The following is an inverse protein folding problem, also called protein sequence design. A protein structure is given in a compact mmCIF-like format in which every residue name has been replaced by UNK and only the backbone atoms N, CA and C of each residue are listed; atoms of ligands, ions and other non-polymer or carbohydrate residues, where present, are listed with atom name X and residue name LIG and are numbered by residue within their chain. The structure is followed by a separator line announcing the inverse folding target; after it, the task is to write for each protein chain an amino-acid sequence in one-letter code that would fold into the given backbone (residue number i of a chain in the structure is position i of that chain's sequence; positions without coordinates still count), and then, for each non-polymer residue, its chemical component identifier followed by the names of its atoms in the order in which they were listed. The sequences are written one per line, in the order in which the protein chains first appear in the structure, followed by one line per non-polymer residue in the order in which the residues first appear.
data_IF_581108172189
#
_entry.id   IF_581108172189
#
_cell.length_a   1.000
_cell.length_b   1.000
_cell.length_c   1.000
_cell.angle_alpha   90.00
_cell.angle_beta   90.00
_cell.angle_gamma   90.00
#
_symmetry.space_group_name_H-M   'P 1'
#
loop_
_entity.id
_entity.type
_entity.pdbx_description
1 polymer ?
#
# COMPACT_ATOMS: atom_id res chain seq x y z
N UNK A 1 -76.93 30.57 35.46
CA UNK A 1 -76.07 30.10 36.16
C UNK A 1 -75.83 29.32 34.55
N UNK A 2 -74.35 29.57 34.07
CA UNK A 2 -73.50 30.73 34.46
C UNK A 2 -72.08 30.94 33.06
N UNK A 3 -72.24 31.59 32.27
CA UNK A 3 -71.30 31.52 31.36
C UNK A 3 -70.18 32.24 31.98
N UNK A 4 -68.76 31.60 31.95
CA UNK A 4 -67.60 32.26 32.36
C UNK A 4 -67.30 33.05 30.92
N UNK A 5 -66.76 33.85 30.78
CA UNK A 5 -66.12 34.97 29.74
C UNK A 5 -64.39 35.02 30.13
N UNK A 6 -63.64 34.37 29.33
CA UNK A 6 -62.26 35.07 29.59
C UNK A 6 -61.47 35.73 28.68
N UNK A 7 -61.02 37.07 29.16
CA UNK A 7 -60.62 37.92 28.20
C UNK A 7 -59.64 38.06 27.89
N UNK A 8 -59.36 37.88 26.72
CA UNK A 8 -57.87 38.34 25.43
C UNK A 8 -57.56 40.11 26.03
N UNK A 9 -56.45 39.76 26.78
CA UNK A 9 -55.53 41.52 26.96
C UNK A 9 -54.67 41.47 26.19
N UNK A 10 -54.79 42.16 25.18
CA UNK A 10 -53.43 42.57 24.69
C UNK A 10 -52.56 43.82 24.71
N UNK A 11 -51.73 43.62 25.41
CA UNK A 11 -50.17 44.41 25.72
C UNK A 11 -49.46 44.99 25.16
N UNK A 12 -49.21 46.24 23.72
CA UNK A 12 -48.67 46.46 23.18
C UNK A 12 -47.10 47.49 23.97
N UNK A 13 -46.15 46.90 24.14
CA UNK A 13 -44.64 47.20 24.77
C UNK A 13 -43.98 47.31 23.53
N UNK A 14 -43.85 48.73 23.26
CA UNK A 14 -43.11 49.19 21.76
C UNK A 14 -41.57 49.83 22.74
N UNK A 15 -40.67 49.16 22.81
CA UNK A 15 -39.38 49.44 23.71
C UNK A 15 -37.98 49.51 21.76
N UNK A 16 -38.14 50.25 21.61
CA UNK A 16 -36.87 50.82 20.73
C UNK A 16 -35.35 50.52 21.25
N UNK A 17 -35.03 49.41 21.02
CA UNK A 17 -33.62 49.21 21.26
C UNK A 17 -32.35 49.29 19.57
N UNK A 18 -31.43 49.64 19.44
CA UNK A 18 -30.99 49.79 18.62
C UNK A 18 -30.09 49.02 18.11
N UNK A 19 -30.58 47.67 17.45
CA UNK A 19 -29.61 46.43 16.80
C UNK A 19 -28.34 47.37 15.95
N UNK A 20 -26.87 46.89 16.61
CA UNK A 20 -25.93 46.92 15.48
C UNK A 20 -26.37 46.09 13.89
N UNK A 21 -25.88 47.14 13.47
CA UNK A 21 -25.94 46.73 11.91
C UNK A 21 -25.15 45.63 11.40
N UNK A 22 -25.59 44.51 10.78
CA UNK A 22 -25.36 43.42 10.62
C UNK A 22 -23.94 42.87 10.15
N UNK A 23 -22.72 42.86 10.30
CA UNK A 23 -21.90 42.77 9.51
C UNK A 23 -22.18 41.76 8.48
N UNK A 24 -21.40 42.39 7.45
CA UNK A 24 -21.76 41.26 5.92
C UNK A 24 -21.21 39.97 6.14
N UNK A 25 -21.77 38.95 6.63
CA UNK A 25 -21.24 37.19 6.58
C UNK A 25 -20.35 37.00 4.82
N UNK A 26 -18.94 36.93 4.20
CA UNK A 26 -18.64 36.63 3.57
C UNK A 26 -19.27 35.08 3.45
N UNK A 27 -19.68 34.84 2.24
CA UNK A 27 -20.74 33.75 1.75
C UNK A 27 -19.99 33.16 0.99
N UNK A 28 -18.66 33.65 0.39
CA UNK A 28 -17.77 32.83 0.16
C UNK A 28 -17.55 31.29 0.85
N UNK A 29 -18.20 30.82 0.51
CA UNK A 29 -17.26 28.73 0.70
C UNK A 29 -16.37 28.71 0.49
N UNK A 30 -15.63 29.07 1.14
CA UNK A 30 -14.10 28.67 1.15
C UNK A 30 -13.97 26.50 1.78
N UNK A 31 -13.19 26.18 0.62
CA UNK A 31 -12.95 24.70 0.91
C UNK A 31 -12.39 24.45 1.72
N UNK A 32 -12.88 23.10 2.75
CA UNK A 32 -12.50 22.38 3.82
C UNK A 32 -10.94 22.77 4.04
N UNK A 33 -10.00 23.29 4.59
CA UNK A 33 -8.54 23.02 4.58
C UNK A 33 -8.06 22.03 5.52
N UNK A 34 -7.63 21.24 4.05
CA UNK A 34 -6.89 19.85 5.21
C UNK A 34 -5.72 20.32 5.18
N UNK A 35 -5.25 19.42 6.49
CA UNK A 35 -3.48 19.36 6.55
C UNK A 35 -2.80 19.36 5.21
N UNK A 36 -3.21 18.62 4.14
CA UNK A 36 -2.28 18.34 3.12
C UNK A 36 -2.24 19.50 2.00
N UNK A 37 -3.41 20.94 2.24
CA UNK A 37 -3.14 21.35 1.08
C UNK A 37 -2.55 22.59 1.37
N UNK A 38 -2.19 22.69 3.12
CA UNK A 38 -1.29 23.70 3.98
C UNK A 38 0.57 23.12 3.61
N UNK A 39 0.18 21.94 3.82
CA UNK A 39 2.16 21.32 3.48
C UNK A 39 2.10 20.95 2.43
N UNK A 40 1.47 21.14 1.13
CA UNK A 40 1.49 21.07 -0.03
C UNK A 40 0.56 22.11 -1.03
N UNK A 41 1.27 23.22 -0.95
CA UNK A 41 0.11 24.58 -1.30
C UNK A 41 0.45 24.89 -2.83
N UNK A 42 -0.33 23.70 -3.52
CA UNK A 42 -0.14 24.06 -5.13
C UNK A 42 -1.12 22.83 -5.35
N UNK A 43 -2.37 22.92 -6.25
CA UNK A 43 -3.10 22.19 -6.50
C UNK A 43 -2.25 21.33 -7.73
N UNK A 44 -2.24 19.95 -7.83
CA UNK A 44 -1.70 19.14 -8.48
C UNK A 44 -1.58 19.55 -9.79
N UNK A 45 -2.72 20.14 -10.41
CA UNK A 45 -2.90 20.60 -11.63
C UNK A 45 -1.90 21.86 -12.11
N UNK A 46 -1.80 23.22 -11.02
CA UNK A 46 -1.11 23.83 -11.50
C UNK A 46 0.50 23.74 -12.13
N UNK A 47 1.15 22.63 -11.24
CA UNK A 47 2.56 21.94 -11.25
C UNK A 47 2.52 21.38 -12.41
N UNK A 48 1.77 20.81 -13.30
CA UNK A 48 1.22 20.57 -14.25
C UNK A 48 1.14 21.47 -15.64
N UNK A 49 0.28 22.54 -15.58
CA UNK A 49 0.76 23.87 -16.53
C UNK A 49 1.91 24.45 -16.13
N UNK A 50 2.39 24.65 -15.33
CA UNK A 50 3.67 25.75 -15.57
C UNK A 50 4.83 24.69 -15.91
N UNK A 51 4.93 23.28 -15.56
CA UNK A 51 6.13 23.00 -16.46
C UNK A 51 5.66 22.86 -17.78
N UNK A 52 4.83 22.65 -18.63
CA UNK A 52 4.74 22.21 -20.16
C UNK A 52 4.99 23.89 -20.44
N UNK A 53 4.61 25.24 -19.88
CA UNK A 53 4.63 26.45 -20.59
C UNK A 53 6.18 26.84 -20.87
N UNK A 54 7.05 26.30 -19.97
CA UNK A 54 8.50 26.10 -19.90
C UNK A 54 9.07 25.47 -21.23
N UNK A 55 8.47 24.14 -21.64
CA UNK A 55 9.46 23.46 -22.30
C UNK A 55 9.71 23.65 -24.14
N UNK A 56 7.81 24.58 -23.96
CA UNK A 56 8.27 24.89 -25.78
C UNK A 56 9.19 26.00 -26.09
N UNK A 57 9.99 26.82 -25.06
CA UNK A 57 10.91 27.72 -26.00
C UNK A 57 12.10 27.85 -26.45
N UNK A 58 12.61 26.23 -25.21
CA UNK A 58 13.86 26.08 -25.70
C UNK A 58 15.23 25.54 -26.80
N UNK A 59 13.91 24.96 -27.52
CA UNK A 59 13.84 23.68 -28.92
C UNK A 59 14.66 24.32 -30.09
N UNK A 60 14.86 25.43 -30.33
CA UNK A 60 15.08 26.18 -32.17
C UNK A 60 16.49 26.33 -31.83
N UNK A 61 17.35 26.01 -31.67
CA UNK A 61 18.73 26.55 -32.16
C UNK A 61 19.80 24.74 -32.89
N UNK A 62 20.63 25.11 -33.56
CA UNK A 62 21.61 24.09 -34.06
C UNK A 62 21.14 22.52 -34.39
N UNK A 63 21.20 22.05 -35.89
CA UNK A 63 22.09 22.39 -36.63
C UNK A 63 23.56 22.06 -36.66
N UNK A 64 24.34 21.11 -37.34
CA UNK A 64 24.16 20.32 -38.24
C UNK A 64 25.07 19.42 -38.67
N UNK A 65 25.10 18.90 -39.84
CA UNK A 65 25.59 18.14 -41.11
C UNK A 65 26.93 17.25 -40.62
N UNK A 66 27.48 15.82 -41.19
CA UNK A 66 28.58 15.16 -41.38
C UNK A 66 28.13 14.07 -41.62
N UNK A 67 29.11 13.70 -43.01
CA UNK A 67 28.70 12.76 -43.86
C UNK A 67 29.96 11.98 -44.84
N UNK A 68 30.33 10.45 -44.72
CA UNK A 68 31.10 9.85 -45.02
C UNK A 68 30.94 8.28 -45.23
N UNK A 69 31.24 7.64 -46.37
CA UNK A 69 31.55 6.29 -46.55
C UNK A 69 33.11 6.30 -47.17
N UNK A 70 33.62 4.90 -47.57
CA UNK A 70 33.30 3.54 -48.32
C UNK A 70 34.59 2.96 -47.92
N UNK A 71 34.67 1.38 -48.43
CA UNK A 71 33.90 0.14 -48.73
C UNK A 71 35.10 -0.65 -48.90
N UNK A 72 34.46 -2.16 -49.09
CA UNK A 72 34.86 -3.42 -49.54
C UNK A 72 35.60 -4.66 -48.56
N UNK A 73 35.46 -5.58 -48.25
CA UNK A 73 35.31 -6.73 -49.44
C UNK A 73 34.83 -7.94 -49.36
N UNK A 74 34.53 -8.79 -50.27
CA UNK A 74 33.91 -10.21 -50.49
C UNK A 74 35.07 -11.07 -50.18
N UNK A 75 35.20 -12.32 -50.22
CA UNK A 75 34.64 -13.50 -50.71
C UNK A 75 34.25 -14.91 -50.28
N UNK A 76 33.46 -15.24 -50.75
CA UNK A 76 33.43 -17.06 -50.90
C UNK A 76 32.76 -17.76 -49.36
N UNK A 77 32.17 -19.14 -49.06
CA UNK A 77 31.87 -19.74 -50.04
C UNK A 77 32.24 -21.15 -49.61
N UNK A 78 31.60 -22.33 -49.85
CA UNK A 78 30.10 -22.69 -49.95
C UNK A 78 29.68 -23.57 -49.43
N UNK A 79 28.12 -24.57 -49.72
CA UNK A 79 27.55 -25.48 -50.17
C UNK A 79 27.72 -26.67 -48.55
N UNK A 80 26.59 -27.05 -48.07
CA UNK A 80 26.45 -28.38 -47.91
C UNK A 80 26.40 -28.91 -46.68
N UNK A 81 25.24 -29.63 -45.99
CA UNK A 81 25.23 -30.26 -44.85
C UNK A 81 23.98 -30.24 -44.00
N UNK A 82 23.61 -31.49 -43.13
CA UNK A 82 22.81 -31.04 -42.13
C UNK A 82 23.03 -32.04 -41.11
N UNK A 83 22.55 -31.20 -39.96
CA UNK A 83 22.14 -32.42 -38.37
C UNK A 83 22.91 -32.28 -37.28
N UNK A 84 22.50 -31.71 -36.16
CA UNK A 84 23.02 -31.68 -34.58
C UNK A 84 23.47 -30.93 -34.11
N UNK A 85 23.45 -30.86 -33.12
CA UNK A 85 23.87 -30.48 -31.74
C UNK A 85 24.85 -29.06 -31.27
N UNK A 86 24.48 -28.54 -30.82
CA UNK A 86 24.80 -28.07 -29.36
C UNK A 86 25.97 -26.79 -29.01
N UNK A 87 26.05 -26.13 -28.04
CA UNK A 87 27.27 -25.36 -27.62
C UNK A 87 27.61 -24.25 -27.97
N UNK A 88 27.82 -23.64 -27.19
CA UNK A 88 28.83 -21.97 -27.16
C UNK A 88 27.71 -20.86 -27.40
N UNK A 89 27.70 -19.49 -26.72
CA UNK A 89 28.03 -19.84 -25.20
C UNK A 89 28.83 -18.12 -25.18
N UNK A 90 28.37 -17.26 -24.29
CA UNK A 90 28.87 -15.65 -23.79
C UNK A 90 27.79 -15.34 -22.52
N UNK A 91 28.19 -15.61 -21.37
CA UNK A 91 28.92 -14.75 -20.79
C UNK A 91 28.57 -13.41 -19.91
N UNK A 92 27.69 -13.59 -18.96
CA UNK A 92 27.02 -12.48 -17.93
C UNK A 92 28.04 -12.90 -17.09
N UNK A 93 29.10 -12.41 -16.14
CA UNK A 93 30.00 -12.81 -15.55
C UNK A 93 29.66 -12.11 -13.82
N UNK A 94 28.70 -13.14 -13.13
CA UNK A 94 28.53 -12.70 -11.60
C UNK A 94 29.24 -13.76 -10.78
N UNK A 95 29.87 -13.44 -9.66
CA UNK A 95 30.57 -14.77 -8.58
C UNK A 95 29.28 -15.44 -8.07
N UNK A 96 28.76 -16.86 -8.94
CA UNK A 96 28.16 -17.63 -7.60
C UNK A 96 28.82 -18.03 -6.79
N UNK A 97 28.81 -17.73 -5.79
CA UNK A 97 29.13 -19.44 -4.55
C UNK A 97 28.36 -20.28 -4.47
N UNK A 98 29.22 -21.40 -5.24
CA UNK A 98 28.32 -22.45 -5.18
C UNK A 98 27.69 -23.01 -3.93
N UNK A 99 26.50 -22.38 -4.00
CA UNK A 99 25.34 -23.27 -3.35
C UNK A 99 24.80 -24.94 -3.59
N UNK A 100 25.80 -25.70 -3.11
CA UNK A 100 25.86 -27.31 -3.75
C UNK A 100 24.48 -27.83 -4.08
N UNK A 101 23.48 -27.39 -3.44
CA UNK A 101 22.47 -28.08 -3.49
C UNK A 101 21.24 -27.20 -4.00
N UNK A 102 21.53 -26.12 -5.07
CA UNK A 102 20.40 -25.38 -5.75
C UNK A 102 20.94 -25.81 -7.16
N UNK A 103 19.68 -25.65 -7.94
CA UNK A 103 19.20 -25.68 -9.40
C UNK A 103 18.67 -24.89 -9.96
N UNK A 104 19.25 -24.02 -10.76
CA UNK A 104 18.15 -22.66 -11.59
C UNK A 104 18.19 -23.25 -13.05
N UNK A 105 16.97 -23.46 -12.99
CA UNK A 105 16.46 -24.04 -14.61
C UNK A 105 15.75 -23.09 -15.28
N UNK A 106 15.80 -23.00 -17.17
CA UNK A 106 15.00 -21.96 -17.60
C UNK A 106 13.36 -22.52 -18.05
N UNK A 107 13.05 -21.71 -17.40
CA UNK A 107 11.03 -21.76 -17.80
C UNK A 107 11.06 -21.82 -19.29
N UNK A 108 9.35 -21.74 -19.45
CA UNK A 108 8.66 -21.10 -20.52
C UNK A 108 7.08 -21.27 -20.07
N UNK A 109 6.88 -20.22 -20.22
CA UNK A 109 5.00 -20.15 -20.13
C UNK A 109 4.55 -21.13 -20.95
N UNK A 110 3.38 -21.59 -20.42
CA UNK A 110 2.39 -22.64 -21.13
C UNK A 110 3.40 -24.37 -20.96
N UNK A 111 4.43 -24.20 -20.44
CA UNK A 111 4.81 -25.52 -21.03
C UNK A 111 5.51 -25.79 -18.96
N UNK A 112 5.25 -27.57 -18.95
CA UNK A 112 5.27 -28.39 -17.67
C UNK A 112 6.58 -28.12 -17.78
N UNK A 113 6.91 -27.94 -15.92
CA UNK A 113 8.12 -28.01 -15.42
C UNK A 113 8.00 -29.01 -14.25
N UNK A 114 8.66 -30.21 -14.22
CA UNK A 114 8.86 -31.24 -13.20
C UNK A 114 10.11 -30.51 -12.51
N UNK A 115 9.66 -30.73 -11.09
CA UNK A 115 10.40 -30.45 -10.25
C UNK A 115 10.67 -31.48 -9.15
N UNK A 116 11.82 -31.65 -8.60
CA UNK A 116 12.49 -32.74 -8.45
C UNK A 116 12.05 -32.46 -6.51
N UNK A 117 11.89 -33.84 -5.91
CA UNK A 117 11.71 -33.53 -4.60
C UNK A 117 12.98 -34.11 -3.82
N UNK A 118 12.96 -34.70 -2.22
CA UNK A 118 14.40 -34.71 -1.40
C UNK A 118 14.61 -33.34 -1.19
N UNK A 119 14.16 -32.47 -0.94
CA UNK A 119 14.87 -31.06 -0.22
C UNK A 119 15.47 -30.65 -1.22
N UNK A 120 15.82 -30.45 -2.66
CA UNK A 120 16.58 -29.49 -3.80
C UNK A 120 15.97 -28.34 -3.74
N UNK A 121 17.02 -27.20 -3.81
CA UNK A 121 15.92 -25.95 -4.05
C UNK A 121 16.10 -25.94 -5.84
N UNK A 122 15.13 -25.65 -6.21
CA UNK A 122 15.02 -25.38 -8.05
C UNK A 122 14.29 -24.18 -8.01
N UNK A 123 15.21 -23.30 -8.70
CA UNK A 123 15.00 -22.01 -9.04
C UNK A 123 14.35 -22.04 -10.72
N UNK A 124 13.20 -21.63 -11.10
CA UNK A 124 12.61 -21.80 -12.48
C UNK A 124 12.36 -20.47 -12.76
N UNK A 125 13.10 -19.77 -13.49
CA UNK A 125 13.35 -18.23 -14.17
C UNK A 125 12.34 -18.49 -15.36
N UNK A 126 11.38 -17.46 -15.62
CA UNK A 126 10.47 -17.01 -16.97
C UNK A 126 11.48 -15.76 -17.34
N UNK A 127 11.35 -15.77 -19.02
CA UNK A 127 11.29 -14.21 -19.15
C UNK A 127 10.37 -13.30 -19.53
N UNK A 128 10.22 -12.15 -18.56
CA UNK A 128 9.15 -11.32 -18.41
C UNK A 128 8.99 -9.98 -19.79
N UNK A 129 8.62 -9.07 -19.38
CA UNK A 129 8.50 -7.71 -19.99
C UNK A 129 9.25 -6.77 -19.73
N UNK A 130 9.60 -6.35 -18.10
CA UNK A 130 10.93 -5.90 -17.80
C UNK A 130 11.80 -6.37 -17.01
N UNK A 131 12.02 -7.80 -17.09
CA UNK A 131 12.81 -8.60 -16.41
C UNK A 131 12.93 -10.04 -16.01
N UNK A 132 12.37 -11.02 -15.56
CA UNK A 132 12.36 -12.57 -15.49
C UNK A 132 11.44 -12.61 -13.76
N UNK A 133 10.21 -13.62 -14.26
CA UNK A 133 9.84 -14.54 -13.11
C UNK A 133 9.81 -15.38 -12.46
N UNK A 134 10.23 -15.65 -11.61
CA UNK A 134 10.67 -16.07 -10.85
C UNK A 134 9.72 -17.43 -9.70
N UNK A 135 10.10 -19.02 -9.60
CA UNK A 135 9.47 -19.77 -8.62
C UNK A 135 10.50 -20.74 -8.33
N UNK A 136 10.76 -20.26 -7.09
CA UNK A 136 12.08 -21.33 -5.95
C UNK A 136 11.07 -22.21 -5.25
N UNK A 137 11.51 -23.33 -5.80
CA UNK A 137 10.67 -24.25 -5.08
C UNK A 137 11.53 -25.19 -4.60
N UNK A 138 11.34 -25.82 -2.74
CA UNK A 138 11.98 -26.72 -1.81
C UNK A 138 11.23 -27.66 -1.27
N UNK A 139 11.43 -28.89 -1.76
CA UNK A 139 10.22 -29.61 -0.90
C UNK A 139 10.08 -31.21 -0.81
N UNK A 140 10.01 -32.16 0.03
CA UNK A 140 10.59 -33.08 0.54
C UNK A 140 10.05 -34.34 -0.83
N UNK A 141 8.82 -34.09 -1.38
CA UNK A 141 7.97 -34.51 -2.40
C UNK A 141 8.63 -33.67 -3.78
N UNK A 142 8.75 -34.38 -4.91
CA UNK A 142 9.08 -33.40 -6.46
C UNK A 142 7.26 -32.85 -6.59
N UNK A 143 6.98 -31.65 -7.11
CA UNK A 143 6.10 -31.27 -7.83
C UNK A 143 5.73 -30.73 -9.47
N UNK A 144 4.81 -30.69 -9.64
CA UNK A 144 4.26 -30.52 -11.32
C UNK A 144 4.17 -28.80 -11.14
N UNK A 145 5.06 -28.15 -11.89
CA UNK A 145 4.56 -26.94 -12.27
C UNK A 145 4.62 -26.26 -13.72
N UNK A 146 3.09 -25.64 -13.58
CA UNK A 146 2.58 -24.86 -14.86
C UNK A 146 2.62 -23.41 -14.58
N UNK A 147 3.32 -22.76 -14.97
CA UNK A 147 3.48 -21.07 -15.46
C UNK A 147 2.90 -20.60 -16.72
N UNK A 148 1.80 -19.68 -16.75
CA UNK A 148 1.28 -18.87 -17.85
C UNK A 148 1.48 -17.48 -17.37
N UNK A 149 1.38 -16.65 -18.34
CA UNK A 149 1.26 -15.73 -18.53
C UNK A 149 0.54 -14.38 -19.60
N UNK A 150 -0.13 -13.79 -18.30
CA UNK A 150 -1.65 -13.07 -18.80
C UNK A 150 -1.17 -11.62 -19.42
N UNK A 151 -1.61 -10.97 -19.80
CA UNK A 151 -0.95 -10.04 -20.69
C UNK A 151 -2.31 -8.97 -20.92
N UNK A 152 -3.38 -9.65 -20.34
CA UNK A 152 -4.32 -9.00 -19.58
C UNK A 152 -4.51 -9.10 -18.38
N UNK A 153 -4.14 -8.67 -17.39
CA UNK A 153 -4.20 -9.61 -16.18
C UNK A 153 -5.57 -9.79 -15.05
N UNK A 154 -5.86 -10.73 -14.72
CA UNK A 154 -7.42 -11.11 -14.70
C UNK A 154 -8.37 -10.53 -13.57
N UNK A 155 -7.34 -9.81 -13.13
CA UNK A 155 -8.01 -8.57 -11.94
C UNK A 155 -7.38 -6.82 -11.99
N UNK A 156 -7.34 -5.90 -11.40
CA UNK A 156 -7.22 -4.55 -11.17
C UNK A 156 -6.10 -4.37 -10.45
N UNK A 157 -4.86 -3.70 -10.42
CA UNK A 157 -3.88 -3.41 -9.47
C UNK A 157 -4.45 -2.69 -8.21
N UNK A 158 -4.73 -2.94 -6.62
CA UNK A 158 -4.84 -2.14 -5.92
C UNK A 158 -4.88 -0.90 -5.83
N UNK A 159 -5.95 -0.20 -4.89
CA UNK A 159 -5.63 1.05 -4.79
C UNK A 159 -4.20 1.51 -4.11
N UNK A 160 -3.73 2.45 -4.66
CA UNK A 160 -2.38 3.49 -4.53
C UNK A 160 -1.44 2.71 -5.07
N UNK A 161 -1.59 1.72 -5.70
CA UNK A 161 -0.80 0.59 -6.56
C UNK A 161 -1.14 1.00 -8.60
N UNK A 162 -0.05 0.77 -9.36
CA UNK A 162 0.00 0.04 -10.38
C UNK A 162 0.94 -1.01 -10.80
N UNK A 163 0.33 -1.49 -11.74
CA UNK A 163 1.33 -3.00 -12.37
C UNK A 163 2.70 -2.27 -12.97
N UNK A 164 3.95 -2.97 -12.09
CA UNK A 164 5.02 -2.71 -13.10
C UNK A 164 6.24 -3.63 -14.02
N UNK A 165 5.80 -5.22 -13.95
CA UNK A 165 5.25 -5.49 -15.13
C UNK A 165 4.16 -5.60 -15.32
N UNK A 166 3.57 -5.18 -16.87
CA UNK A 166 1.70 -5.14 -17.17
C UNK A 166 1.36 -6.83 -17.63
N UNK A 167 2.06 -7.80 -17.62
CA UNK A 167 1.91 -9.05 -17.21
C UNK A 167 1.83 -9.62 -15.80
N UNK A 168 0.83 -10.14 -15.79
CA UNK A 168 0.44 -11.49 -14.38
C UNK A 168 0.61 -12.79 -14.65
N UNK A 169 1.03 -13.71 -13.96
CA UNK A 169 1.53 -14.77 -13.87
C UNK A 169 0.65 -15.84 -12.99
N UNK A 170 0.44 -17.11 -13.65
CA UNK A 170 -0.80 -17.78 -13.32
C UNK A 170 0.24 -19.17 -12.81
N UNK A 171 0.63 -19.16 -11.71
CA UNK A 171 1.22 -20.76 -11.32
C UNK A 171 0.46 -21.40 -10.72
N UNK A 172 0.87 -22.37 -10.79
CA UNK A 172 0.05 -23.72 -10.42
C UNK A 172 0.60 -24.96 -10.32
N UNK A 173 1.18 -25.40 -9.46
CA UNK A 173 1.77 -26.74 -8.39
C UNK A 173 1.12 -27.93 -8.40
N UNK A 174 0.80 -29.10 -9.14
CA UNK A 174 -0.28 -29.49 -9.12
C UNK A 174 -0.96 -30.67 -8.14
N UNK A 175 0.57 -30.77 -7.13
CA UNK A 175 0.50 -31.47 -5.92
C UNK A 175 0.25 -30.68 -4.84
N UNK A 176 0.13 -29.37 -4.73
CA UNK A 176 -0.03 -28.59 -4.01
C UNK A 176 0.94 -27.62 -4.02
N UNK A 177 -0.03 -25.94 -3.36
CA UNK A 177 1.64 -24.94 -3.26
C UNK A 177 1.84 -24.41 -1.86
N UNK A 178 1.25 -25.04 -0.95
CA UNK A 178 1.07 -24.94 0.48
C UNK A 178 2.29 -25.71 1.16
N UNK A 179 2.51 -25.28 2.48
CA UNK A 179 3.75 -26.07 3.38
C UNK A 179 4.71 -26.56 2.38
N UNK A 180 5.57 -25.98 1.90
CA UNK A 180 6.54 -26.55 0.99
C UNK A 180 7.51 -26.22 2.14
N UNK A 181 8.68 -26.38 1.92
CA UNK A 181 9.54 -26.36 2.38
C UNK A 181 10.34 -24.78 2.30
N UNK A 182 10.33 -24.72 0.88
CA UNK A 182 10.54 -23.53 0.33
C UNK A 182 9.68 -23.37 -0.55
N UNK A 183 8.84 -22.11 -1.08
CA UNK A 183 8.30 -22.25 -2.08
C UNK A 183 7.88 -19.79 -1.82
N UNK A 184 8.56 -19.69 -2.71
CA UNK A 184 8.88 -18.16 -4.03
C UNK A 184 8.46 -17.79 -4.87
N UNK A 185 7.57 -16.89 -4.56
CA UNK A 185 7.39 -15.82 -6.23
C UNK A 185 8.14 -14.67 -6.41
N UNK A 186 9.17 -14.34 -7.24
CA UNK A 186 10.31 -13.58 -7.24
C UNK A 186 10.18 -12.86 -8.65
N UNK A 187 11.10 -11.78 -8.97
CA UNK A 187 10.98 -10.98 -10.16
C UNK A 187 12.21 -10.00 -9.72
N UNK A 188 13.32 -10.92 -10.80
CA UNK A 188 14.44 -10.16 -11.26
C UNK A 188 14.42 -8.90 -11.81
N UNK A 189 14.70 -7.43 -11.58
CA UNK A 189 14.65 -6.58 -12.39
C UNK A 189 15.70 -6.31 -13.44
N UNK A 190 15.02 -6.03 -14.75
CA UNK A 190 16.15 -5.80 -16.10
C UNK A 190 15.80 -4.01 -16.09
N UNK A 191 16.96 -3.78 -14.85
CA UNK A 191 17.39 -2.92 -15.55
C UNK A 191 18.01 -1.97 -16.27
N UNK A 192 18.28 -2.39 -17.13
CA UNK A 192 18.56 -1.66 -18.74
C UNK A 192 17.72 -1.80 -19.42
N UNK A 193 16.06 -2.29 -19.00
CA UNK A 193 14.86 -1.82 -19.43
C UNK A 193 14.20 -0.69 -19.46
N UNK A 194 13.85 0.17 -20.40
CA UNK A 194 13.56 1.95 -20.66
C UNK A 194 12.57 1.91 -20.03
N UNK A 195 11.05 1.13 -19.58
CA UNK A 195 10.16 1.10 -19.20
C UNK A 195 10.43 1.56 -16.89
N UNK A 196 11.74 0.43 -16.91
CA UNK A 196 12.12 0.95 -14.95
C UNK A 196 12.72 2.00 -14.92
N UNK A 197 12.91 2.85 -16.17
CA UNK A 197 13.83 4.24 -15.66
C UNK A 197 13.16 5.63 -14.81
N UNK A 198 13.95 5.83 -13.58
CA UNK A 198 13.11 6.49 -12.65
C UNK A 198 12.14 5.69 -11.70
N UNK A 199 12.12 4.91 -11.79
CA UNK A 199 11.33 3.63 -10.68
C UNK A 199 12.05 3.46 -9.50
N UNK A 200 11.45 3.76 -8.32
CA UNK A 200 11.93 3.09 -7.08
C UNK A 200 11.80 1.82 -6.90
N UNK A 201 12.51 0.76 -7.33
CA UNK A 201 12.31 -0.66 -7.02
C UNK A 201 12.29 -1.16 -6.09
N UNK A 202 12.72 -0.40 -5.07
CA UNK A 202 12.86 -1.04 -3.52
C UNK A 202 11.61 -0.54 -2.84
N UNK A 203 10.49 -0.34 -3.73
CA UNK A 203 8.84 0.24 -3.07
C UNK A 203 8.03 -1.01 -3.98
N UNK A 204 8.86 -1.69 -4.64
CA UNK A 204 8.19 -2.57 -5.60
C UNK A 204 7.52 -3.97 -4.37
N UNK A 205 6.32 -4.59 -4.94
CA UNK A 205 5.95 -5.68 -4.41
C UNK A 205 5.04 -6.74 -5.00
N UNK A 206 4.97 -7.90 -4.67
CA UNK A 206 4.29 -9.23 -5.41
C UNK A 206 3.04 -9.07 -4.55
N UNK A 207 2.11 -9.27 -5.63
CA UNK A 207 0.63 -9.62 -4.98
C UNK A 207 0.04 -10.47 -5.74
N UNK A 208 -1.30 -11.04 -5.12
CA UNK A 208 -2.22 -12.09 -5.04
C UNK A 208 -3.46 -11.62 -6.35
N UNK A 209 -4.17 -12.23 -7.02
CA UNK A 209 -5.47 -12.21 -7.61
C UNK A 209 -6.30 -12.74 -6.39
N UNK A 210 -7.25 -11.78 -5.87
CA UNK A 210 -8.22 -12.30 -4.87
C UNK A 210 -9.36 -12.47 -5.99
N UNK A 211 -9.56 -13.71 -6.55
CA UNK A 211 -10.56 -14.60 -6.97
C UNK A 211 -12.53 -13.63 -6.89
N UNK A 212 -12.77 -13.19 -5.86
CA UNK A 212 -13.71 -13.09 -5.93
C UNK A 212 -13.98 -12.32 -5.82
N UNK A 213 -12.86 -10.52 -5.38
CA UNK A 213 -13.07 -8.77 -6.08
C UNK A 213 -12.64 -8.87 -7.72
N UNK A 214 -11.43 -9.64 -7.87
CA UNK A 214 -10.72 -9.13 -9.44
C UNK A 214 -9.75 -8.26 -8.99
N UNK A 215 -9.16 -7.55 -7.84
CA UNK A 215 -8.03 -7.06 -7.38
C UNK A 215 -7.35 -7.86 -6.70
N UNK A 216 -5.72 -7.49 -7.61
CA UNK A 216 -4.56 -7.96 -6.41
C UNK A 216 -4.48 -7.94 -5.20
N UNK A 217 -4.24 -8.41 -4.41
CA UNK A 217 -3.67 -8.12 -3.16
C UNK A 217 -2.53 -7.97 -3.24
N UNK A 218 -1.61 -7.10 -1.81
CA UNK A 218 -0.05 -7.05 -1.96
C UNK A 218 -0.37 -7.17 0.25
N UNK A 219 -0.56 -8.24 0.73
CA UNK A 219 -1.02 -7.76 1.57
C UNK A 219 -0.07 -9.19 2.72
N UNK A 220 -0.17 -9.31 4.08
CA UNK A 220 1.04 -10.33 4.73
C UNK A 220 0.31 -11.08 5.23
N UNK A 221 -0.91 -11.64 4.74
CA UNK A 221 -1.62 -13.08 4.73
C UNK A 221 -0.65 -13.52 3.58
N UNK A 222 -0.59 -13.29 2.54
CA UNK A 222 -0.15 -14.40 0.86
C UNK A 222 1.26 -14.80 1.76
N UNK A 223 2.28 -13.84 1.95
CA UNK A 223 3.22 -14.09 2.18
C UNK A 223 4.38 -13.47 2.81
N UNK A 224 5.73 -13.74 3.12
CA UNK A 224 6.89 -12.44 3.58
C UNK A 224 7.63 -12.24 2.27
N UNK A 225 7.65 -10.49 2.66
CA UNK A 225 8.32 -10.02 1.21
C UNK A 225 9.64 -9.71 1.82
N UNK A 226 10.39 -9.75 0.51
CA UNK A 226 12.00 -8.92 0.90
C UNK A 226 12.36 -8.26 -0.46
N UNK A 227 13.37 -7.33 -0.80
CA UNK A 227 13.80 -6.47 -1.89
C UNK A 227 15.26 -6.88 -1.64
N UNK A 228 15.98 -7.99 -2.49
CA UNK A 228 17.20 -8.70 -2.62
C UNK A 228 18.25 -7.37 -3.70
N UNK A 229 18.26 -6.27 -2.90
CA UNK A 229 19.25 -5.46 -3.56
C UNK A 229 20.25 -5.53 -4.37
N UNK A 230 21.54 -6.32 -4.30
CA UNK A 230 22.45 -6.82 -4.92
C UNK A 230 22.23 -7.05 -6.21
N UNK A 231 21.23 -7.84 -6.17
CA UNK A 231 20.23 -8.44 -7.50
C UNK A 231 18.87 -7.60 -8.43
N UNK A 232 18.97 -6.61 -7.28
CA UNK A 232 17.53 -5.88 -8.09
C UNK A 232 16.50 -7.41 -8.18
N UNK A 233 16.03 -7.61 -7.31
CA UNK A 233 15.23 -8.84 -7.25
C UNK A 233 13.65 -7.96 -6.13
N UNK A 234 12.67 -8.46 -6.11
CA UNK A 234 11.73 -8.17 -5.30
C UNK A 234 10.90 -9.59 -4.78
N UNK A 235 11.12 -10.06 -3.99
CA UNK A 235 11.01 -11.58 -3.19
C UNK A 235 9.73 -11.87 -2.35
N UNK A 236 8.77 -12.77 -2.99
CA UNK A 236 7.92 -13.42 -2.00
C UNK A 236 7.46 -14.38 -1.59
N UNK A 237 8.41 -14.72 0.01
CA UNK A 237 7.75 -16.39 0.45
C UNK A 237 6.63 -16.48 0.58
N UNK A 238 5.63 -17.11 -0.58
CA UNK A 238 4.60 -17.34 -0.54
C UNK A 238 4.28 -18.44 0.58
N UNK A 239 2.89 -18.47 1.53
CA UNK A 239 1.90 -19.50 2.15
C UNK A 239 1.31 -20.44 1.16
N UNK A 240 1.07 -19.77 0.26
CA UNK A 240 0.49 -20.35 -1.07
C UNK A 240 0.57 -20.31 -2.31
N UNK A 241 1.31 -21.42 -3.18
CA UNK A 241 2.24 -21.17 -4.09
C UNK A 241 0.93 -20.53 -5.56
N UNK A 242 -0.34 -21.56 -5.30
CA UNK A 242 -0.47 -21.42 -6.45
C UNK A 242 -1.93 -20.12 -6.58
N UNK A 243 -1.82 -19.66 -8.02
CA UNK A 243 -2.18 -18.27 -8.14
C UNK A 243 -2.13 -17.82 -9.25
N UNK A 244 -2.73 -16.36 -9.20
CA UNK A 244 -2.40 -15.10 -10.56
C UNK A 244 -1.54 -14.41 -9.83
N UNK A 245 -0.01 -13.97 -9.83
CA UNK A 245 0.43 -13.26 -9.30
C UNK A 245 0.87 -12.20 -10.34
N UNK A 246 0.95 -10.70 -9.67
CA UNK A 246 1.55 -9.62 -10.03
C UNK A 246 2.61 -8.74 -9.98
N UNK A 247 3.47 -8.33 -10.01
CA UNK A 247 4.52 -7.14 -9.78
C UNK A 247 3.76 -5.92 -9.84
N UNK A 248 3.84 -4.98 -8.76
CA UNK A 248 3.15 -3.79 -8.67
C UNK A 248 3.98 -3.01 -8.17
N UNK A 249 4.08 -1.64 -8.02
CA UNK A 249 4.58 -0.43 -7.80
C UNK A 249 3.89 0.44 -6.50
N UNK A 250 3.81 1.40 -5.65
CA UNK A 250 3.19 2.56 -4.90
C UNK A 250 3.25 3.74 -6.18
N UNK A 251 1.87 4.11 -6.50
CA UNK A 251 1.52 4.84 -7.75
C UNK A 251 2.59 6.65 -7.54
N UNK A 252 3.12 6.52 -6.16
CA UNK A 252 4.32 7.96 -5.61
C UNK A 252 5.51 7.17 -6.47
N UNK A 253 6.07 6.39 -6.43
CA UNK A 253 7.45 5.53 -6.59
C UNK A 253 7.55 5.59 -8.12
N UNK A 254 6.50 5.65 -8.81
CA UNK A 254 6.90 5.70 -10.31
C UNK A 254 6.97 7.52 -10.67
N UNK A 255 7.51 8.12 -9.56
CA UNK A 255 7.92 9.35 -10.27
C UNK A 255 9.64 9.61 -9.21
N UNK A 256 10.37 9.13 -9.00
CA UNK A 256 10.94 9.11 -8.83
C UNK A 256 12.65 9.90 -9.54
N UNK A 257 13.30 10.79 -9.28
CA UNK A 257 13.96 11.69 -10.28
C UNK A 257 15.60 11.16 -9.99
N UNK A 258 15.70 10.68 -11.06
CA UNK A 258 17.48 9.52 -10.77
C UNK A 258 18.47 10.37 -9.88
N UNK A 259 18.43 9.40 -8.72
CA UNK A 259 19.65 9.48 -8.32
C UNK A 259 21.04 8.94 -8.75
N UNK A 260 22.04 9.79 -9.08
CA UNK A 260 23.22 9.20 -9.53
C UNK A 260 23.87 8.67 -9.22
N UNK A 261 24.37 7.35 -9.73
CA UNK A 261 25.61 6.52 -9.09
C UNK A 261 26.96 7.37 -8.17
N UNK A 262 27.26 7.24 -7.37
CA UNK A 262 27.74 7.69 -6.05
C UNK A 262 28.34 6.89 -5.22
N UNK A 263 29.08 5.84 -4.71
CA UNK A 263 30.56 6.40 -5.19
C UNK A 263 32.03 5.43 -4.90
N UNK A 264 32.98 4.55 -5.20
CA UNK A 264 33.76 3.78 -4.20
C UNK A 264 34.83 4.37 -3.67
N UNK A 265 34.99 4.65 -2.56
CA UNK A 265 35.37 4.67 -1.91
C UNK A 265 35.47 4.55 -0.12
N UNK A 266 36.11 3.96 1.05
CA UNK A 266 37.25 3.26 0.61
C UNK A 266 37.88 2.09 1.57
N UNK A 267 38.39 1.42 1.76
CA UNK A 267 38.98 0.38 2.76
C UNK A 267 39.89 1.09 3.99
N UNK A 268 39.78 0.90 4.95
CA UNK A 268 39.39 -0.63 5.68
C UNK A 268 40.03 -0.66 7.55
N UNK A 269 40.00 -1.75 8.05
CA UNK A 269 40.15 -2.22 9.52
C UNK A 269 39.32 -2.14 10.57
N UNK A 270 39.31 -3.11 11.91
CA UNK A 270 40.24 -3.76 11.78
C UNK A 270 39.06 -5.13 12.56
N UNK A 271 39.99 -6.19 12.83
CA UNK A 271 39.46 -7.61 13.41
C UNK A 271 38.59 -7.08 14.66
N UNK A 272 37.51 -8.33 15.14
CA UNK A 272 37.28 -9.86 14.73
C UNK A 272 38.37 -10.85 15.39
N UNK A 273 37.45 -11.67 16.44
CA UNK A 273 37.99 -12.41 17.35
C UNK A 273 36.78 -13.53 17.51
N UNK A 274 37.34 -14.73 17.13
CA UNK A 274 36.33 -15.75 17.82
C UNK A 274 36.37 -16.64 18.70
N UNK A 275 34.78 -17.20 19.07
CA UNK A 275 34.93 -17.98 20.27
C UNK A 275 33.36 -18.94 20.37
N UNK A 276 33.61 -20.02 19.66
CA UNK A 276 32.07 -20.65 19.83
C UNK A 276 32.37 -21.50 20.73
N UNK A 277 30.93 -21.62 21.57
CA UNK A 277 30.86 -23.29 22.22
C UNK A 277 29.18 -23.11 22.84
N UNK A 278 28.58 -24.93 22.90
CA UNK A 278 27.53 -25.02 23.40
C UNK A 278 26.94 -25.05 24.27
N UNK A 279 25.78 -24.44 24.37
CA UNK A 279 25.33 -24.47 25.75
C UNK A 279 23.65 -24.69 25.35
N UNK A 280 22.81 -25.28 26.17
CA UNK A 280 21.25 -25.31 25.85
C UNK A 280 20.57 -24.30 27.00
N UNK A 281 19.23 -24.50 26.66
CA UNK A 281 18.06 -23.88 27.42
C UNK A 281 18.40 -22.90 28.47
N UNK A 282 17.63 -21.23 28.41
CA UNK A 282 16.92 -20.94 28.83
C UNK A 282 16.02 -19.96 28.42
N UNK A 283 14.49 -19.39 28.90
CA UNK A 283 13.81 -18.19 28.77
C UNK A 283 13.95 -16.92 28.28
N UNK A 284 14.06 -16.87 26.88
CA UNK A 284 13.73 -15.46 26.97
C UNK A 284 12.32 -15.30 26.38
N UNK A 285 11.71 -13.79 26.60
CA UNK A 285 9.95 -14.01 26.57
C UNK A 285 9.65 -13.79 25.34
N UNK A 286 9.40 -15.02 24.49
CA UNK A 286 7.88 -14.17 23.71
C UNK A 286 7.45 -12.79 24.00
N UNK A 287 7.54 -12.09 23.19
CA UNK A 287 5.78 -10.90 23.31
C UNK A 287 5.02 -12.10 22.37
N UNK A 288 3.68 -12.38 23.34
CA UNK A 288 2.81 -13.22 23.03
C UNK A 288 2.03 -12.79 21.67
N UNK A 289 2.28 -14.24 20.69
CA UNK A 289 1.30 -14.33 19.89
C UNK A 289 -0.28 -13.77 20.38
N UNK A 290 -1.42 -12.75 19.97
CA UNK A 290 -2.69 -12.59 20.26
C UNK A 290 -3.33 -13.53 19.92
N UNK A 291 -3.54 -14.77 20.97
CA UNK A 291 -4.32 -15.61 20.27
C UNK A 291 -5.45 -15.87 20.61
N UNK A 292 -5.98 -15.02 19.11
CA UNK A 292 -7.70 -14.90 19.07
C UNK A 292 -7.91 -13.61 18.18
N UNK A 293 -6.84 -12.82 17.57
CA UNK A 293 -6.81 -12.02 16.88
C UNK A 293 -7.16 -12.36 15.42
N UNK A 294 -8.20 -11.85 14.69
CA UNK A 294 -8.28 -11.63 13.34
C UNK A 294 -9.09 -10.66 12.49
N UNK A 295 -7.17 -11.09 11.34
CA UNK A 295 -7.00 -9.71 10.63
C UNK A 295 -8.25 -9.86 9.09
N UNK A 296 -8.83 -9.08 8.38
CA UNK A 296 -9.63 -8.69 7.78
C UNK A 296 -9.47 -7.83 6.55
N UNK A 297 -8.93 -8.10 5.57
CA UNK A 297 -8.47 -7.15 4.36
C UNK A 297 -10.60 -6.06 4.40
N UNK A 298 -10.40 -5.08 4.37
CA UNK A 298 -11.22 -4.34 4.29
C UNK A 298 -11.49 -4.18 2.82
N UNK A 299 -12.72 -3.55 2.58
CA UNK A 299 -13.35 -2.89 1.11
C UNK A 299 -14.14 -1.83 1.15
N UNK A 300 -13.64 -1.23 1.14
CA UNK A 300 -15.20 0.30 1.06
C UNK A 300 -16.23 0.14 -0.40
N UNK A 301 -17.29 0.42 0.21
CA UNK A 301 -18.77 0.09 -0.37
C UNK A 301 -18.66 -1.27 -0.51
N UNK A 302 -18.36 -2.36 0.64
CA UNK A 302 -18.47 -3.84 0.94
C UNK A 302 -19.40 -4.14 1.82
N UNK A 303 -19.79 -4.73 1.95
CA UNK A 303 -20.61 -5.68 3.35
C UNK A 303 -19.27 -6.70 3.78
N UNK A 304 -19.00 -6.56 5.15
CA UNK A 304 -18.01 -7.20 5.51
C UNK A 304 -18.56 -8.04 6.71
N UNK A 305 -18.54 -9.26 6.78
CA UNK A 305 -19.09 -10.26 7.66
C UNK A 305 -18.03 -10.35 9.13
N UNK A 306 -18.28 -10.31 10.21
CA UNK A 306 -17.51 -10.36 11.32
C UNK A 306 -18.40 -11.41 12.14
N UNK A 307 -17.68 -12.14 12.88
CA UNK A 307 -18.19 -13.81 13.86
C UNK A 307 -18.16 -13.46 15.20
N UNK A 308 -19.30 -13.53 15.68
CA UNK A 308 -19.23 -13.19 17.48
C UNK A 308 -18.74 -13.80 18.29
N UNK A 309 -18.42 -14.03 19.68
CA UNK A 309 -18.16 -14.69 20.90
C UNK A 309 -16.73 -14.35 21.01
N UNK A 310 -16.56 -12.87 20.89
CA UNK A 310 -15.47 -12.06 21.76
C UNK A 310 -14.36 -12.37 20.85
N UNK A 311 -14.51 -12.68 19.35
CA UNK A 311 -13.20 -13.07 18.91
C UNK A 311 -13.06 -11.79 18.17
N UNK A 312 -11.77 -10.68 18.60
CA UNK A 312 -11.17 -9.52 18.20
C UNK A 312 -10.92 -9.70 16.90
N UNK A 313 -11.40 -8.82 15.65
CA UNK A 313 -11.84 -9.00 14.21
C UNK A 313 -11.07 -7.36 13.73
N UNK A 314 -10.16 -7.29 13.20
CA UNK A 314 -9.72 -6.20 12.31
C UNK A 314 -9.57 -5.64 11.42
N UNK A 315 -10.54 -4.57 10.79
CA UNK A 315 -11.05 -4.46 9.25
C UNK A 315 -10.11 -3.75 9.03
N UNK A 316 -8.49 -4.18 8.89
CA UNK A 316 -7.64 -2.99 8.03
C UNK A 316 -8.38 -2.57 6.23
N UNK A 317 -8.53 -1.21 6.19
CA UNK A 317 -9.40 -0.78 4.79
C UNK A 317 -7.88 -0.18 3.67
N UNK A 318 -8.18 -0.32 2.57
CA UNK A 318 -7.16 0.10 1.52
C UNK A 318 -6.33 1.85 2.01
N UNK A 319 -5.61 1.88 2.33
CA UNK A 319 -4.63 3.32 3.11
C UNK A 319 -4.75 4.62 1.40
N UNK A 320 -4.60 5.38 2.04
CA UNK A 320 -4.16 6.83 0.91
C UNK A 320 -3.33 7.57 1.14
N UNK A 321 -3.05 8.96 0.87
CA UNK A 321 -1.82 9.73 1.01
C UNK A 321 -1.35 9.68 2.71
N UNK A 322 -2.74 10.14 3.12
CA UNK A 322 -2.62 10.37 4.64
C UNK A 322 -2.60 9.27 5.85
N UNK A 323 -2.79 7.75 5.28
CA UNK A 323 -3.29 6.95 6.31
C UNK A 323 -4.32 5.94 6.17
N UNK A 324 -4.47 4.92 6.95
CA UNK A 324 -5.91 3.74 6.74
C UNK A 324 -6.57 3.57 7.99
N UNK A 325 -7.84 3.52 7.56
CA UNK A 325 -8.70 3.47 8.26
C UNK A 325 -9.08 1.82 9.32
N UNK A 326 -8.63 1.65 10.38
CA UNK A 326 -9.05 0.42 10.61
C UNK A 326 -10.38 0.81 11.13
N UNK A 327 -11.34 -0.84 11.39
CA UNK A 327 -11.97 -1.11 12.83
C UNK A 327 -12.26 -2.43 13.26
N UNK A 328 -11.98 -2.19 14.62
CA UNK A 328 -11.57 -3.55 15.49
C UNK A 328 -13.24 -3.66 15.86
N UNK A 329 -13.75 -4.78 15.74
CA UNK A 329 -14.83 -5.22 16.10
C UNK A 329 -14.60 -7.32 17.12
N UNK A 330 -14.89 -6.58 18.37
CA UNK A 330 -14.82 -7.71 19.62
C UNK A 330 -16.07 -8.10 19.85
N UNK A 331 -17.17 -8.46 19.35
CA UNK A 331 -18.30 -8.49 20.05
C UNK A 331 -19.09 -10.00 20.65
N UNK A 332 -19.72 -9.66 21.02
CA UNK A 332 -20.86 -11.58 21.42
C UNK A 332 -21.33 -11.85 20.79
N UNK A 333 -22.16 -10.87 19.29
CA UNK A 333 -22.74 -11.52 18.83
C UNK A 333 -22.38 -11.45 17.60
N UNK A 334 -22.98 -11.79 16.37
CA UNK A 334 -21.70 -11.93 14.95
C UNK A 334 -22.48 -10.94 14.02
N UNK A 335 -22.07 -10.09 13.57
CA UNK A 335 -22.55 -8.71 12.70
C UNK A 335 -22.29 -8.59 11.24
N UNK A 336 -22.48 -7.78 10.48
CA UNK A 336 -22.06 -6.95 9.26
C UNK A 336 -21.87 -5.56 9.28
N UNK A 337 -20.03 -4.97 9.22
CA UNK A 337 -20.20 -4.20 8.98
C UNK A 337 -19.86 -3.69 7.51
N UNK A 338 -20.22 -2.56 7.36
CA UNK A 338 -20.23 -1.26 6.10
C UNK A 338 -19.57 -0.38 5.70
N UNK A 339 -18.33 0.42 5.55
CA UNK A 339 -17.86 1.54 5.16
C UNK A 339 -17.73 2.50 3.80
N UNK A 340 -18.79 3.07 4.20
CA UNK A 340 -18.26 3.96 2.58
C UNK A 340 -17.35 5.19 3.04
N UNK A 341 -16.40 5.54 2.68
CA UNK A 341 -15.22 6.77 2.22
C UNK A 341 -16.08 7.54 1.22
N UNK A 342 -15.46 8.89 1.44
CA UNK A 342 -16.22 10.36 0.79
C UNK A 342 -15.52 11.28 0.95
N UNK A 343 -14.71 12.18 0.28
CA UNK A 343 -14.02 13.33 0.73
C UNK A 343 -15.09 14.27 1.67
N UNK A 344 -14.42 14.88 2.46
CA UNK A 344 -15.08 16.07 3.38
C UNK A 344 -15.69 17.12 2.91
N UNK A 345 -17.10 16.69 3.32
CA UNK A 345 -18.09 17.45 3.18
C UNK A 345 -18.56 18.49 3.75
N UNK A 346 -18.29 18.56 5.45
CA UNK A 346 -18.27 19.57 6.14
C UNK A 346 -17.50 20.36 6.42
N UNK A 347 -16.96 21.61 7.27
CA UNK A 347 -16.36 22.24 8.08
C UNK A 347 -15.50 21.52 9.28
N UNK A 348 -14.23 21.03 9.41
CA UNK A 348 -14.07 20.71 10.40
C UNK A 348 -14.33 21.63 11.98
N UNK A 349 -14.29 21.17 12.91
CA UNK A 349 -14.64 22.11 14.27
C UNK A 349 -13.40 23.45 14.36
N UNK A 350 -14.20 24.76 14.79
CA UNK A 350 -13.13 25.64 15.04
C UNK A 350 -11.85 25.50 15.66
N UNK A 351 -10.22 25.69 14.79
CA UNK A 351 -9.27 25.34 15.51
C UNK A 351 -8.76 24.08 15.09
N UNK A 352 -9.52 23.26 14.51
CA UNK A 352 -9.21 21.96 13.91
C UNK A 352 -9.05 22.53 12.58
N UNK A 353 -8.36 21.11 11.94
CA UNK A 353 -8.05 20.61 10.53
C UNK A 353 -8.41 19.15 10.05
N UNK A 354 -8.76 18.97 8.99
CA UNK A 354 -8.57 17.29 8.55
C UNK A 354 -7.49 17.41 8.37
N UNK A 355 -7.10 16.06 8.80
CA UNK A 355 -5.67 15.21 8.60
C UNK A 355 -5.69 14.47 7.09
N UNK A 356 -6.45 13.59 7.23
CA UNK A 356 -7.43 12.87 6.03
C UNK A 356 -8.33 13.66 5.22
N UNK A 357 -8.35 13.74 3.94
CA UNK A 357 -9.24 14.34 3.07
C UNK A 357 -10.69 13.95 2.85
N UNK A 358 -10.83 12.69 3.51
CA UNK A 358 -12.10 12.17 3.36
C UNK A 358 -12.65 11.79 4.83
N UNK A 359 -13.86 11.35 4.80
CA UNK A 359 -14.65 10.61 6.49
C UNK A 359 -15.33 9.70 5.52
N UNK A 360 -15.31 8.74 6.70
CA UNK A 360 -15.94 7.48 6.42
C UNK A 360 -17.20 6.99 7.48
N UNK A 361 -18.26 6.65 6.62
CA UNK A 361 -19.67 5.91 7.17
C UNK A 361 -19.42 4.84 7.56
N UNK A 362 -19.13 4.36 8.89
CA UNK A 362 -19.25 3.25 9.04
C UNK A 362 -20.62 2.93 9.64
N UNK A 363 -21.24 1.37 9.35
CA UNK A 363 -22.12 0.85 9.94
C UNK A 363 -22.04 -0.59 9.59
N UNK A 364 -22.65 -0.91 11.20
CA UNK A 364 -22.82 -2.26 11.58
C UNK A 364 -24.74 -2.75 11.59
N UNK A 365 -24.65 -4.00 10.68
CA UNK A 365 -25.87 -4.40 10.82
C UNK A 365 -26.99 -4.55 11.70
N UNK A 366 -26.19 -5.36 12.51
CA UNK A 366 -26.37 -5.58 14.19
C UNK A 366 -26.12 -4.31 15.17
N UNK A 367 -26.71 -3.65 15.63
CA UNK A 367 -26.70 -3.18 17.19
C UNK A 367 -25.65 -4.11 18.39
N UNK A 368 -24.71 -3.49 18.93
CA UNK A 368 -23.75 -4.15 19.22
C UNK A 368 -24.13 -3.83 20.77
N UNK A 369 -23.81 -5.23 21.45
CA UNK A 369 -24.43 -5.43 22.67
C UNK A 369 -23.23 -4.83 23.90
N UNK A 370 -24.17 -4.36 24.94
CA UNK A 370 -23.60 -3.81 26.21
C UNK A 370 -21.93 -4.87 26.57
N UNK A 371 -20.84 -4.08 26.36
CA UNK A 371 -20.05 -5.23 26.65
C UNK A 371 -19.18 -5.86 25.74
N UNK A 372 -19.07 -5.36 24.14
CA UNK A 372 -19.08 -5.74 22.86
C UNK A 372 -17.48 -4.42 23.03
N UNK A 373 -16.72 -4.88 22.70
CA UNK A 373 -15.56 -3.83 22.27
C UNK A 373 -15.48 -3.24 21.30
N UNK A 374 -15.48 -2.52 20.67
CA UNK A 374 -15.43 -1.57 19.28
C UNK A 374 -14.63 -1.02 19.35
N UNK A 375 -13.77 0.05 18.24
CA UNK A 375 -12.79 0.74 17.70
C UNK A 375 -13.14 1.18 16.28
N UNK A 376 -12.41 2.70 16.09
CA UNK A 376 -12.45 3.51 15.06
C UNK A 376 -11.22 4.18 14.96
N UNK A 377 -10.11 3.18 14.34
CA UNK A 377 -8.43 3.33 14.88
C UNK A 377 -8.28 3.87 13.24
N UNK A 378 -6.43 4.39 13.50
CA UNK A 378 -6.19 5.23 11.84
C UNK A 378 -4.64 4.95 12.27
N UNK A 379 -4.33 3.97 10.85
CA UNK A 379 -3.02 3.94 11.03
C UNK A 379 -2.04 5.23 10.03
N UNK A 380 -1.21 6.07 10.03
CA UNK A 380 -0.85 7.09 9.98
C UNK A 380 0.24 7.12 9.45
N UNK A 381 0.20 7.76 7.93
CA UNK A 381 2.15 7.59 7.39
C UNK A 381 3.00 8.35 8.05
N UNK A 382 4.23 7.78 7.21
CA UNK A 382 5.34 8.80 7.98
C UNK A 382 5.38 9.89 7.41
N UNK A 383 4.19 10.49 6.57
CA UNK A 383 4.26 11.73 5.70
C UNK A 383 3.28 13.08 6.70
N UNK A 384 2.63 12.11 7.26
CA UNK A 384 1.73 12.56 9.03
C UNK A 384 2.40 13.16 9.73
N UNK A 385 3.21 11.85 10.03
CA UNK A 385 4.03 12.17 11.61
C UNK A 385 5.29 13.40 10.92
N UNK A 386 5.47 13.94 9.75
CA UNK A 386 6.08 14.50 9.58
C UNK A 386 5.83 15.94 9.04
N UNK A 387 4.23 16.11 8.85
CA UNK A 387 3.12 17.48 9.02
C UNK A 387 2.79 17.60 10.26
N UNK A 388 2.29 16.90 11.12
CA UNK A 388 1.99 17.22 12.11
C UNK A 388 2.40 16.22 13.72
N UNK A 389 2.24 17.05 15.01
CA UNK A 389 2.31 16.82 15.91
C UNK A 389 1.27 15.29 16.54
N UNK A 390 1.21 14.10 16.18
CA UNK A 390 0.24 13.19 16.15
C UNK A 390 -0.43 12.59 17.32
N UNK A 391 0.30 13.01 18.57
CA UNK A 391 -0.02 12.84 20.13
C UNK A 391 -1.10 14.06 20.16
N UNK A 392 -1.47 14.84 19.29
CA UNK A 392 -2.69 16.35 19.21
C UNK A 392 -3.86 15.69 18.10
N UNK A 393 -3.82 14.48 17.54
CA UNK A 393 -4.71 14.08 16.27
C UNK A 393 -5.74 13.13 17.35
N UNK A 394 -7.07 13.52 17.00
CA UNK A 394 -8.23 13.23 17.74
C UNK A 394 -8.93 12.20 16.39
N UNK A 395 -10.04 10.93 16.60
CA UNK A 395 -11.26 11.12 16.27
C UNK A 395 -12.06 11.55 16.25
N UNK A 396 -12.81 12.05 15.56
CA UNK A 396 -14.18 13.09 15.57
C UNK A 396 -15.51 11.77 14.92
N UNK A 397 -16.77 12.27 15.22
CA UNK A 397 -17.96 11.61 15.21
C UNK A 397 -18.75 12.85 14.53
N UNK A 398 -19.63 13.02 13.34
CA UNK A 398 -20.27 13.70 12.94
C UNK A 398 -21.99 13.65 13.97
N UNK A 399 -22.19 15.08 14.36
CA UNK A 399 -23.08 14.88 15.12
C UNK A 399 -24.56 15.30 13.77
N UNK A 400 -25.48 14.48 13.87
CA UNK A 400 -26.20 15.03 12.30
C UNK A 400 -27.67 16.42 13.36
N UNK A 401 -27.27 16.01 14.41
CA UNK A 401 -28.13 17.42 14.89
C UNK A 401 -27.70 18.77 14.50
N UNK A 402 -26.39 19.29 15.42
CA UNK A 402 -25.47 20.16 14.63
C UNK A 402 -25.05 20.43 13.46
N UNK A 403 -24.64 18.85 12.63
CA UNK A 403 -24.16 18.94 11.73
C UNK A 403 -22.54 19.62 11.83
N UNK A 404 -22.16 19.39 12.74
CA UNK A 404 -20.67 19.45 13.11
C UNK A 404 -19.61 18.01 13.34
N UNK A 405 -18.75 17.89 13.36
CA UNK A 405 -18.26 16.93 14.20
C UNK A 405 -17.66 16.99 15.50
N UNK A 406 -18.02 15.97 16.38
CA UNK A 406 -17.99 16.26 17.76
C UNK A 406 -16.43 15.00 17.93
N UNK A 407 -15.58 15.79 19.13
CA UNK A 407 -14.13 15.25 19.14
C UNK A 407 -14.09 14.65 20.57
N UNK A 408 -15.32 15.14 21.52
CA UNK A 408 -15.38 14.50 23.40
C UNK A 408 -16.47 13.79 23.62
N UNK A 409 -16.33 12.75 24.11
CA UNK A 409 -17.70 11.95 25.21
C UNK A 409 -17.81 11.06 23.89
N UNK A 410 -16.57 10.41 22.92
CA UNK A 410 -17.05 9.60 21.94
C UNK A 410 -16.71 8.22 22.12
N UNK A 411 -15.68 8.20 23.42
CA UNK A 411 -15.03 7.23 23.47
C UNK A 411 -13.77 6.99 24.69
N UNK A 412 -12.99 6.04 24.98
CA UNK A 412 -11.74 6.38 25.41
C UNK A 412 -10.70 6.37 23.80
N UNK A 413 -10.16 7.57 23.65
CA UNK A 413 -8.70 7.58 22.85
C UNK A 413 -7.42 6.99 23.24
N UNK A 414 -6.66 6.62 22.04
CA UNK A 414 -4.92 6.17 22.89
C UNK A 414 -4.38 6.39 21.47
N UNK A 415 -2.88 6.89 21.67
CA UNK A 415 -1.66 7.09 20.79
C UNK A 415 -0.85 5.87 20.40
N UNK A 416 -0.85 5.14 19.98
CA UNK A 416 0.36 4.34 20.37
C UNK A 416 1.54 4.46 19.21
N UNK A 417 2.58 5.42 19.21
CA UNK A 417 3.89 6.04 18.87
C UNK A 417 4.50 4.82 17.82
N UNK A 418 4.94 3.86 18.35
CA UNK A 418 5.51 2.98 17.98
C UNK A 418 4.69 2.16 16.81
N UNK A 419 3.37 1.90 16.63
CA UNK A 419 2.58 1.31 15.81
C UNK A 419 1.40 2.74 14.44
N UNK A 420 1.97 3.55 14.92
CA UNK A 420 1.60 4.63 14.22
C UNK A 420 0.14 4.66 13.87
N UNK A 421 -0.42 4.56 15.04
CA UNK A 421 -2.10 4.46 15.26
C UNK A 421 -2.54 5.49 16.03
N UNK A 422 -3.40 5.76 15.87
CA UNK A 422 -5.16 6.20 16.69
C UNK A 422 -6.33 5.67 16.64
N UNK A 423 -5.87 5.44 18.12
CA UNK A 423 -6.89 4.30 18.77
C UNK A 423 -8.55 5.12 19.08
N UNK A 424 -9.55 4.83 18.76
CA UNK A 424 -10.58 5.15 19.71
C UNK A 424 -11.56 4.08 19.95
N UNK A 425 -11.92 3.17 21.02
CA UNK A 425 -12.62 2.57 21.62
C UNK A 425 -14.39 3.01 22.11
N UNK A 426 -15.11 3.07 21.24
CA UNK A 426 -16.45 3.30 21.28
C UNK A 426 -17.62 3.21 21.88
N UNK A 427 -18.38 3.14 21.84
CA UNK A 427 -20.10 2.11 22.42
C UNK A 427 -20.83 1.71 21.03
N UNK A 428 -20.65 2.74 19.83
CA UNK A 428 -21.29 2.31 18.60
C UNK A 428 -20.35 2.96 17.46
N UNK A 429 -20.17 1.93 16.33
CA UNK A 429 -19.72 2.35 15.09
C UNK A 429 -20.44 3.14 14.46
N UNK A 430 -21.66 3.17 14.46
CA UNK A 430 -22.27 3.48 13.33
C UNK A 430 -22.09 5.53 13.66
N UNK A 431 -22.28 5.78 12.35
CA UNK A 431 -21.59 7.03 11.91
C UNK A 431 -21.20 7.24 10.98
N UNK A 432 -20.88 8.89 10.77
CA UNK A 432 -19.62 9.18 9.77
C UNK A 432 -18.48 9.99 10.93
N UNK A 433 -17.68 9.35 10.24
CA UNK A 433 -16.07 9.82 10.92
C UNK A 433 -14.93 10.64 10.50
N UNK A 434 -14.18 11.40 11.35
CA UNK A 434 -13.27 12.34 10.50
C UNK A 434 -11.55 12.24 10.98
N UNK A 435 -10.92 12.22 11.08
CA UNK A 435 -9.30 12.43 11.54
C UNK A 435 -9.31 13.74 11.38
N UNK A 436 -8.76 14.41 13.03
CA UNK A 436 -8.66 15.45 12.58
C UNK A 436 -7.63 16.35 13.58
N UNK A 437 -6.81 17.43 13.88
CA UNK A 437 -5.86 17.61 14.17
C UNK A 437 -6.48 19.27 14.66
N UNK A 438 -5.30 19.80 15.69
CA UNK A 438 -5.57 20.60 16.37
C UNK A 438 -4.68 21.94 15.20
N UNK A 439 -4.95 23.05 15.03
CA UNK A 439 -4.19 23.90 13.78
C UNK A 439 -2.71 24.20 14.54
N UNK A 440 -2.61 24.53 15.93
CA UNK A 440 -1.44 24.30 16.84
C UNK A 440 -0.68 23.58 16.45
N UNK A 441 -1.22 22.16 16.15
CA UNK A 441 -0.11 20.56 15.89
C UNK A 441 0.78 20.53 14.88
N UNK A 442 -0.19 21.39 13.71
CA UNK A 442 0.77 21.47 12.46
C UNK A 442 2.09 21.88 12.37
N UNK A 443 3.06 21.21 11.78
CA UNK A 443 4.78 21.00 12.37
C UNK A 443 5.18 22.55 11.41
N UNK A 444 5.90 22.86 11.72
CA UNK A 444 6.47 24.65 11.27
C UNK A 444 7.18 23.98 9.91
N UNK A 445 7.05 24.09 8.56
CA UNK A 445 7.62 23.79 7.01
C UNK A 445 8.86 24.21 7.86
N UNK A 446 10.10 23.01 7.33
CA UNK A 446 10.93 23.54 7.64
C UNK A 446 11.48 23.89 6.60
N UNK A 447 11.82 25.33 6.42
CA UNK A 447 12.62 26.14 5.61
C UNK A 447 13.75 25.66 5.25
N UNK A 448 13.72 24.98 3.87
CA UNK A 448 15.37 24.69 3.09
C UNK A 448 15.64 26.27 2.70
N UNK A 449 16.89 25.81 3.23
CA UNK A 449 17.80 27.08 3.52
C UNK A 449 18.94 27.10 1.90
#
# INVERSE_FOLDING_TARGET
MGLSRTLVLALQLSAVLGLPTPASQDTSITKPRHVVDQVYPRSVAEILQTRNKNKTKNKNKAGGAGAGAAAGGAVGGAAGGAAGGAAGGAAGGGKAEEKKNEVVQQGTFGKTVNLQGGNLKQDTEFPATVGKFEVEFQNAQGATLDVAQNKAPGGAAPAGFKFLDPTSFTVNLKEGGTNLTLGKIDYIFDTANAALKGVDLTKSTVGKLCAGNKVFVADPAIGELEFEADENEVTLKAKDMNGEWAILIPNAAGAAAGNAQAGKTGQAGQAGQAGGKTGAETGGKAEGEKKGEINLTGAFNKNIAVTGGNSKQDILFPADIAGSLEVEYNGTAANTINVVNKPASIAPPPGMLYVDGQTFVIKAQGKPAAGDILKVDYIFTEAVKGAIDPSKAVTGKLDAATNQFVTTGLGKFEFEEDENEWSLTVPDLNGEWAILVPQSAVKARARSG
#
